data_IF_642125518710
#
_entry.id   IF_642125518710
#
_cell.length_a   1.000
_cell.length_b   1.000
_cell.length_c   1.000
_cell.angle_alpha   90.00
_cell.angle_beta   90.00
_cell.angle_gamma   90.00
#
_symmetry.space_group_name_H-M   'P 1'
#
loop_
_entity.id
_entity.type
_entity.pdbx_description
1 polymer ?
#
# COMPACT_ATOMS: atom_id res chain seq x y z
N UNK A 1 62.84 20.54 -29.32
CA UNK A 1 61.88 19.19 -29.70
C UNK A 1 61.90 18.78 -27.70
N UNK A 2 62.78 19.11 -26.65
CA UNK A 2 62.06 18.58 -25.53
C UNK A 2 61.19 19.61 -25.14
N UNK A 3 60.54 20.37 -25.29
CA UNK A 3 59.20 20.82 -24.59
C UNK A 3 57.90 20.91 -25.15
N UNK A 4 58.17 20.12 -25.88
CA UNK A 4 56.80 19.78 -26.75
C UNK A 4 56.38 18.51 -26.38
N UNK A 5 57.23 16.93 -25.81
CA UNK A 5 57.12 16.04 -25.33
C UNK A 5 56.30 15.90 -24.04
N UNK A 6 56.89 17.28 -23.32
CA UNK A 6 56.26 17.27 -21.81
C UNK A 6 55.11 17.95 -21.79
N UNK A 7 54.48 18.94 -22.47
CA UNK A 7 53.11 19.21 -22.97
C UNK A 7 52.25 18.56 -23.33
N UNK A 8 52.65 17.21 -24.29
CA UNK A 8 51.68 15.82 -24.64
C UNK A 8 51.03 15.37 -23.66
N UNK A 9 52.22 15.19 -22.61
CA UNK A 9 52.47 13.96 -21.29
C UNK A 9 51.93 14.46 -20.27
N UNK A 10 51.54 15.80 -20.08
CA UNK A 10 50.48 16.16 -19.08
C UNK A 10 49.28 16.31 -19.97
N UNK A 11 49.02 16.46 -21.07
CA UNK A 11 47.52 16.12 -21.57
C UNK A 11 46.83 14.88 -21.83
N UNK A 12 47.64 14.34 -21.77
CA UNK A 12 47.57 12.48 -21.71
C UNK A 12 47.05 12.20 -20.18
N UNK A 13 47.62 12.77 -19.42
CA UNK A 13 47.53 12.32 -18.12
C UNK A 13 46.03 13.30 -17.62
N UNK A 14 45.87 14.05 -17.80
CA UNK A 14 44.18 14.94 -18.02
C UNK A 14 43.26 14.32 -18.11
N UNK A 15 43.48 13.46 -19.56
CA UNK A 15 42.35 12.64 -19.77
C UNK A 15 42.13 11.19 -19.40
N UNK A 16 42.63 11.30 -18.81
CA UNK A 16 42.51 9.55 -18.15
C UNK A 16 41.74 9.62 -16.66
N UNK A 17 41.71 11.06 -16.30
CA UNK A 17 41.24 11.64 -14.91
C UNK A 17 39.30 11.76 -15.06
N UNK A 18 39.12 11.57 -16.37
CA UNK A 18 37.58 12.27 -16.70
C UNK A 18 36.45 11.04 -17.10
N UNK A 19 37.11 9.28 -17.11
CA UNK A 19 36.79 8.41 -17.41
C UNK A 19 36.37 7.34 -16.40
N UNK A 20 36.60 7.94 -15.28
CA UNK A 20 35.60 7.36 -14.18
C UNK A 20 34.49 7.74 -13.89
N UNK A 21 33.52 7.04 -14.72
CA UNK A 21 31.98 7.72 -14.07
C UNK A 21 32.08 7.17 -12.69
N UNK A 22 32.06 8.65 -11.73
CA UNK A 22 32.24 8.42 -10.45
C UNK A 22 30.74 7.44 -10.23
N UNK A 23 30.71 6.19 -9.39
CA UNK A 23 29.79 5.72 -9.04
C UNK A 23 29.44 6.52 -7.37
N UNK A 24 27.62 6.91 -7.81
CA UNK A 24 27.34 7.46 -6.60
C UNK A 24 27.39 6.54 -5.50
N UNK A 25 27.81 6.94 -4.78
CA UNK A 25 28.04 5.87 -3.46
C UNK A 25 27.17 6.25 -3.06
N UNK A 26 26.14 5.07 -2.13
CA UNK A 26 25.35 4.95 -1.18
C UNK A 26 25.78 6.28 -0.09
N UNK A 27 24.86 7.09 0.57
CA UNK A 27 25.10 7.99 1.83
C UNK A 27 25.57 7.04 2.93
N UNK A 28 27.36 7.60 3.17
CA UNK A 28 27.93 6.79 4.29
C UNK A 28 27.05 6.98 5.24
N UNK A 29 26.78 5.73 6.19
CA UNK A 29 26.04 6.29 7.50
C UNK A 29 26.80 6.82 8.76
N UNK A 30 26.71 7.94 8.36
CA UNK A 30 27.45 8.92 9.60
C UNK A 30 26.61 9.26 10.92
N UNK A 31 26.92 7.69 11.60
CA UNK A 31 26.45 8.43 13.30
C UNK A 31 25.21 7.35 13.49
N UNK A 32 25.59 5.63 12.83
CA UNK A 32 25.18 4.50 13.33
C UNK A 32 23.90 4.82 12.74
N UNK A 33 23.23 5.11 12.54
CA UNK A 33 21.42 5.17 11.56
C UNK A 33 22.23 4.19 10.47
N UNK A 34 21.10 3.38 9.70
CA UNK A 34 21.16 2.37 8.19
C UNK A 34 21.13 3.43 7.39
N UNK A 35 21.12 2.95 5.80
CA UNK A 35 21.27 3.68 5.25
C UNK A 35 19.77 3.01 4.50
N UNK A 36 18.89 3.73 3.93
CA UNK A 36 17.70 3.06 2.87
C UNK A 36 17.72 3.51 1.60
N UNK A 37 17.15 2.83 0.66
CA UNK A 37 16.94 2.94 -1.02
C UNK A 37 15.46 2.23 -0.68
N UNK A 38 14.20 2.81 -1.13
CA UNK A 38 12.79 2.36 -1.57
C UNK A 38 12.89 2.71 -2.79
N UNK A 39 12.37 1.54 -3.32
CA UNK A 39 11.77 1.72 -5.12
C UNK A 39 10.47 1.19 -5.24
N UNK A 40 9.98 1.72 -5.74
CA UNK A 40 8.34 2.37 -5.95
C UNK A 40 8.13 1.58 -7.34
N UNK A 41 6.95 1.43 -7.44
CA UNK A 41 5.85 1.15 -8.71
C UNK A 41 5.99 2.53 -9.53
N UNK A 42 5.38 2.78 -10.84
CA UNK A 42 5.27 4.13 -11.58
C UNK A 42 4.35 4.47 -10.65
N UNK A 43 3.42 4.57 -9.37
CA UNK A 43 2.49 5.31 -9.02
C UNK A 43 3.48 6.15 -8.16
N UNK A 44 4.35 5.77 -7.73
CA UNK A 44 5.37 6.60 -6.48
C UNK A 44 4.83 6.74 -5.30
N UNK A 45 5.32 7.26 -4.44
CA UNK A 45 5.20 8.15 -3.52
C UNK A 45 3.22 9.24 -3.24
N UNK A 46 3.76 9.37 -4.09
CA UNK A 46 2.49 10.36 -4.33
C UNK A 46 0.81 9.82 -3.98
N UNK A 47 0.80 8.05 -4.58
CA UNK A 47 -0.22 7.60 -4.43
C UNK A 47 -1.23 7.52 -3.27
N UNK A 48 -1.04 8.20 -2.14
CA UNK A 48 -1.99 8.51 -1.32
C UNK A 48 -2.34 7.41 -0.28
N UNK A 49 -1.83 6.30 -0.86
CA UNK A 49 -1.87 5.38 -0.52
C UNK A 49 -0.57 4.08 0.20
N UNK A 50 -0.74 2.79 -0.63
CA UNK A 50 0.77 2.09 -0.41
C UNK A 50 2.02 2.15 -0.40
N UNK A 51 2.67 3.40 -1.21
CA UNK A 51 3.65 3.78 -1.31
C UNK A 51 4.01 4.86 -0.69
N UNK A 52 2.94 5.42 -0.35
CA UNK A 52 2.93 7.07 0.73
C UNK A 52 2.98 6.28 1.82
N UNK A 53 2.68 5.05 2.27
CA UNK A 53 2.73 4.67 3.53
C UNK A 53 3.98 3.84 4.03
N UNK A 54 5.04 3.17 2.90
CA UNK A 54 6.24 3.11 2.87
C UNK A 54 7.23 4.47 3.40
N UNK A 55 6.97 5.46 2.60
CA UNK A 55 7.53 6.67 2.41
C UNK A 55 7.59 7.09 4.19
N UNK A 56 6.41 7.35 4.37
CA UNK A 56 6.09 7.83 5.54
C UNK A 56 6.46 6.93 7.06
N UNK A 57 7.00 5.84 6.84
CA UNK A 57 7.54 5.09 8.14
C UNK A 57 8.91 5.17 7.65
N UNK A 58 9.59 5.25 6.47
CA UNK A 58 10.88 5.65 5.61
C UNK A 58 11.45 7.37 6.58
N UNK A 59 10.64 8.06 6.45
CA UNK A 59 11.10 9.46 7.03
C UNK A 59 10.43 9.44 8.57
N UNK A 60 9.88 8.94 8.93
CA UNK A 60 9.34 8.77 10.60
C UNK A 60 10.50 7.95 11.24
N UNK A 61 11.12 7.10 10.61
CA UNK A 61 12.35 6.70 11.21
C UNK A 61 13.71 6.99 11.55
N UNK A 62 13.87 8.26 10.60
CA UNK A 62 14.76 9.15 10.44
C UNK A 62 14.49 10.70 11.58
N UNK A 63 13.29 10.45 12.18
CA UNK A 63 12.86 11.65 12.88
C UNK A 63 11.85 13.12 11.96
N UNK A 64 12.26 12.59 10.79
CA UNK A 64 11.74 13.83 9.51
C UNK A 64 10.26 13.89 9.62
N UNK A 65 9.96 14.50 8.96
CA UNK A 65 8.10 14.73 8.41
C UNK A 65 8.29 14.35 6.70
N UNK A 66 6.95 14.13 5.81
CA UNK A 66 7.34 13.75 4.28
C UNK A 66 7.20 15.58 4.06
N UNK A 67 6.69 16.39 4.46
CA UNK A 67 6.87 17.46 4.62
C UNK A 67 8.14 18.37 4.45
N UNK A 68 8.89 17.86 5.21
CA UNK A 68 10.38 18.30 5.67
C UNK A 68 11.21 16.72 5.65
N UNK A 69 11.90 16.46 4.47
CA UNK A 69 12.80 15.24 4.60
C UNK A 69 13.91 16.08 4.55
N UNK A 70 14.19 16.24 5.61
CA UNK A 70 15.86 17.36 5.56
C UNK A 70 16.90 16.20 5.55
N UNK A 71 16.86 14.47 5.88
CA UNK A 71 17.95 13.70 5.66
C UNK A 71 17.74 13.08 4.29
N UNK A 72 17.11 13.23 3.64
CA UNK A 72 16.73 12.53 2.39
C UNK A 72 17.99 13.09 1.67
N UNK A 73 18.40 12.25 0.90
CA UNK A 73 19.76 11.83 0.14
C UNK A 73 21.37 11.70 1.00
N UNK A 74 20.80 12.00 2.53
CA UNK A 74 22.09 11.51 3.97
C UNK A 74 21.75 10.20 3.93
N UNK A 75 20.57 9.70 4.11
CA UNK A 75 20.30 8.09 5.04
C UNK A 75 19.26 7.37 4.34
N UNK A 76 18.34 8.29 3.55
CA UNK A 76 17.24 7.27 2.59
C UNK A 76 16.86 8.14 1.44
N UNK A 77 16.34 6.98 0.71
CA UNK A 77 15.89 8.05 -0.95
C UNK A 77 14.99 7.39 -1.61
N UNK A 78 14.40 7.49 -2.63
CA UNK A 78 13.53 6.93 -3.47
C UNK A 78 13.54 6.81 -4.98
N UNK A 79 13.23 5.45 -5.68
CA UNK A 79 13.38 5.62 -6.99
C UNK A 79 12.16 4.89 -7.57
N UNK A 80 11.55 5.74 -8.23
CA UNK A 80 9.92 5.41 -8.78
C UNK A 80 10.17 4.59 -10.23
N UNK A 81 10.28 3.17 -10.30
CA UNK A 81 10.24 2.66 -11.61
C UNK A 81 9.28 3.22 -12.41
N UNK A 82 9.65 3.40 -14.00
CA UNK A 82 8.20 3.85 -14.74
C UNK A 82 7.54 2.69 -14.76
N UNK A 83 8.33 1.62 -15.37
CA UNK A 83 8.34 0.56 -16.36
C UNK A 83 8.51 -0.41 -15.41
N UNK A 84 8.02 -1.50 -15.32
CA UNK A 84 8.58 -3.36 -14.57
C UNK A 84 10.16 -3.83 -15.79
N UNK A 85 10.11 -3.14 -16.32
CA UNK A 85 11.83 -3.34 -16.98
C UNK A 85 12.69 -3.11 -16.55
N UNK A 86 12.31 -1.76 -15.86
CA UNK A 86 13.10 -0.96 -14.84
C UNK A 86 13.30 -1.66 -13.22
N UNK A 87 12.75 -2.48 -13.15
CA UNK A 87 12.82 -3.45 -11.76
C UNK A 87 14.13 -3.77 -11.49
N UNK A 88 14.69 -4.96 -12.28
CA UNK A 88 16.29 -5.61 -12.01
C UNK A 88 17.21 -4.73 -11.93
N UNK A 89 17.05 -3.65 -13.29
CA UNK A 89 18.24 -2.65 -13.24
C UNK A 89 18.41 -1.51 -12.14
N UNK A 90 17.08 -0.82 -11.35
CA UNK A 90 16.84 -0.22 -10.49
C UNK A 90 17.17 -1.07 -9.17
N UNK A 91 17.27 -2.41 -8.55
CA UNK A 91 17.94 -2.88 -7.87
C UNK A 91 19.25 -3.33 -7.50
N UNK A 92 19.21 -3.58 -8.86
CA UNK A 92 20.97 -4.09 -8.97
C UNK A 92 21.65 -2.47 -8.79
N UNK A 93 21.28 -1.52 -9.22
CA UNK A 93 21.84 -0.45 -9.12
C UNK A 93 21.86 0.10 -7.18
N UNK A 94 21.17 -0.15 -6.98
CA UNK A 94 20.27 0.13 -5.61
C UNK A 94 21.70 -0.60 -4.84
N UNK A 95 21.85 -2.04 -5.06
CA UNK A 95 22.91 -3.00 -4.66
C UNK A 95 24.29 -2.75 -4.71
N UNK A 96 24.27 -2.32 -5.65
CA UNK A 96 25.39 -1.61 -6.01
C UNK A 96 26.42 -0.22 -5.74
N UNK A 97 25.24 0.26 -5.17
CA UNK A 97 25.62 1.83 -4.11
C UNK A 97 25.44 1.09 -2.86
N UNK A 98 25.59 -0.34 -2.46
CA UNK A 98 25.80 -0.63 -0.86
C UNK A 98 24.39 0.06 -0.02
N UNK A 99 23.37 0.23 -0.03
CA UNK A 99 22.53 0.57 1.10
C UNK A 99 22.57 -0.35 2.06
N UNK A 100 22.41 -0.15 3.34
CA UNK A 100 22.00 -1.10 4.40
C UNK A 100 20.67 -1.81 4.41
N UNK A 101 19.85 -1.71 3.54
CA UNK A 101 18.49 -1.78 3.20
C UNK A 101 17.98 -1.45 1.77
N UNK A 102 17.65 -2.11 0.98
CA UNK A 102 16.37 -1.91 0.07
C UNK A 102 15.18 -2.39 0.27
N UNK A 103 14.28 -1.34 -0.26
CA UNK A 103 12.50 -1.99 0.31
C UNK A 103 11.99 -1.58 -1.13
N UNK A 104 11.41 -3.02 -1.43
CA UNK A 104 10.52 -2.72 -2.51
C UNK A 104 8.85 -2.91 -2.14
N UNK A 105 7.76 -1.92 -2.63
CA UNK A 105 6.61 -2.23 -2.34
C UNK A 105 6.08 -2.69 -3.50
N UNK A 106 5.16 -3.67 -2.95
CA UNK A 106 4.54 -4.98 -3.68
C UNK A 106 5.02 -6.19 -4.34
N UNK A 107 3.75 -6.38 -4.79
CA UNK A 107 4.11 -7.89 -5.41
C UNK A 107 4.61 -8.07 -6.80
N UNK A 108 4.57 -6.62 -7.83
CA UNK A 108 4.88 -6.49 -9.18
C UNK A 108 6.44 -6.59 -8.85
N UNK A 109 7.13 -6.85 -8.05
CA UNK A 109 8.71 -6.60 -8.00
C UNK A 109 9.04 -7.99 -7.72
N UNK A 110 8.19 -8.64 -6.98
CA UNK A 110 8.74 -10.51 -6.94
C UNK A 110 9.51 -11.01 -7.61
N UNK A 111 9.09 -11.25 -8.41
CA UNK A 111 10.05 -12.10 -9.96
C UNK A 111 11.83 -11.36 -10.00
N UNK A 112 11.63 -9.82 -9.71
CA UNK A 112 12.62 -9.32 -9.73
C UNK A 112 13.69 -9.49 -8.91
N UNK A 113 13.13 -9.40 -7.43
CA UNK A 113 13.49 -9.73 -6.16
C UNK A 113 14.14 -10.84 -6.15
N UNK A 114 13.39 -12.10 -6.92
CA UNK A 114 13.85 -13.31 -6.99
C UNK A 114 15.01 -13.74 -7.52
N UNK A 115 15.14 -12.90 -8.93
CA UNK A 115 16.65 -12.64 -9.75
C UNK A 115 17.97 -12.19 -8.96
N UNK A 116 17.50 -10.83 -8.35
CA UNK A 116 18.60 -10.09 -7.65
C UNK A 116 19.16 -10.68 -6.76
N UNK A 117 17.91 -10.60 -5.54
CA UNK A 117 18.95 -10.77 -4.48
C UNK A 117 19.46 -12.14 -4.58
N UNK A 118 19.52 -13.17 -4.74
CA UNK A 118 20.52 -14.40 -4.48
C UNK A 118 22.50 -13.83 -5.26
N UNK A 119 22.29 -13.00 -5.97
CA UNK A 119 23.43 -12.07 -6.16
C UNK A 119 24.26 -11.11 -5.85
N UNK A 120 23.20 -10.76 -4.30
CA UNK A 120 24.60 -10.20 -3.48
C UNK A 120 23.78 -10.52 -1.86
N UNK A 121 24.18 -11.43 -1.69
CA UNK A 121 23.99 -12.15 -0.48
C UNK A 121 24.41 -11.27 0.80
N UNK A 122 25.08 -10.53 1.05
CA UNK A 122 24.79 -9.32 2.24
C UNK A 122 24.44 -8.46 2.15
N UNK A 123 23.75 -7.89 0.66
CA UNK A 123 22.80 -6.92 0.95
C UNK A 123 21.48 -7.47 1.35
N UNK A 124 20.89 -6.60 2.29
CA UNK A 124 19.66 -6.94 2.87
C UNK A 124 18.64 -5.98 2.33
N UNK A 125 17.67 -7.13 1.99
CA UNK A 125 15.91 -6.58 1.22
C UNK A 125 15.06 -6.94 2.20
N UNK A 126 13.86 -5.88 2.05
CA UNK A 126 12.57 -6.46 2.25
C UNK A 126 11.71 -6.19 0.75
N UNK A 127 10.31 -7.05 1.10
CA UNK A 127 9.29 -7.00 -0.17
C UNK A 127 8.18 -6.86 0.68
N UNK A 128 6.57 -5.95 0.18
CA UNK A 128 5.57 -6.04 0.84
C UNK A 128 4.72 -6.93 -0.04
N UNK A 129 3.50 -7.59 0.18
CA UNK A 129 2.76 -8.26 0.15
C UNK A 129 3.25 -9.65 -0.94
N UNK A 130 4.45 -10.33 -0.35
CA UNK A 130 4.52 -11.93 -0.72
C UNK A 130 5.40 -12.39 0.28
N UNK A 131 4.92 -13.82 0.19
CA UNK A 131 5.27 -14.39 1.19
C UNK A 131 6.19 -15.93 0.25
N UNK A 132 6.69 -15.65 -0.49
CA UNK A 132 7.29 -16.76 -1.52
C UNK A 132 8.77 -15.96 -1.91
N UNK A 133 9.26 -15.32 -1.81
CA UNK A 133 10.56 -14.88 -1.96
C UNK A 133 11.26 -14.93 -0.79
N UNK A 134 12.05 -15.92 -0.68
CA UNK A 134 12.41 -16.72 0.54
C UNK A 134 13.70 -16.92 0.02
N UNK A 135 14.41 -16.10 0.07
CA UNK A 135 15.71 -15.85 -0.12
C UNK A 135 16.29 -15.54 1.87
N UNK A 136 17.51 -15.72 2.19
CA UNK A 136 18.18 -15.40 3.25
C UNK A 136 18.10 -14.15 3.75
N UNK A 137 18.67 -13.35 2.72
CA UNK A 137 19.05 -12.10 2.90
C UNK A 137 17.34 -11.21 2.32
N UNK A 138 16.22 -11.82 1.91
CA UNK A 138 14.72 -10.64 1.95
C UNK A 138 14.10 -11.48 3.19
N UNK A 139 13.48 -10.48 3.49
CA UNK A 139 12.60 -10.17 4.77
C UNK A 139 11.07 -10.11 3.40
N UNK A 140 9.94 -10.97 3.92
CA UNK A 140 8.39 -10.72 3.04
C UNK A 140 7.51 -10.57 4.05
N UNK A 141 6.87 -9.08 3.65
CA UNK A 141 6.09 -8.97 4.67
C UNK A 141 4.23 -8.87 3.98
N UNK A 142 3.60 -9.65 4.97
CA UNK A 142 2.26 -9.55 4.69
C UNK A 142 1.40 -9.23 5.44
N UNK A 143 0.09 -9.27 5.06
CA UNK A 143 -1.07 -8.33 6.27
C UNK A 143 -2.11 -9.50 5.92
N UNK A 144 -2.78 -9.49 6.99
CA UNK A 144 -4.23 -10.40 7.42
C UNK A 144 -5.58 -9.20 6.39
N UNK A 145 -5.40 -8.38 5.26
CA UNK A 145 -6.04 -7.56 4.75
C UNK A 145 -7.67 -7.68 5.31
N UNK A 146 -7.95 -9.04 4.62
CA UNK A 146 -9.56 -9.43 5.22
C UNK A 146 -10.17 -9.05 6.54
N UNK A 147 -8.93 -8.78 7.45
CA UNK A 147 -9.34 -8.45 8.98
C UNK A 147 -9.93 -6.82 8.93
N UNK A 148 -8.95 -5.94 8.23
CA UNK A 148 -9.37 -4.58 8.27
C UNK A 148 -10.34 -4.16 7.17
N UNK A 149 -10.30 -4.93 6.20
CA UNK A 149 -11.73 -5.02 5.04
C UNK A 149 -12.72 -5.33 5.80
N UNK A 150 -12.71 -6.48 6.53
CA UNK A 150 -13.91 -6.62 7.81
C UNK A 150 -14.69 -5.66 7.91
N UNK A 151 -13.64 -4.97 8.84
CA UNK A 151 -13.91 -3.57 9.76
C UNK A 151 -14.72 -2.29 8.91
N UNK A 152 -14.48 -2.11 7.94
CA UNK A 152 -14.65 -1.32 6.49
C UNK A 152 -15.57 -1.63 6.08
N UNK A 153 -16.14 -2.55 5.87
CA UNK A 153 -17.30 -3.16 5.18
C UNK A 153 -18.60 -3.15 6.10
N UNK A 154 -17.89 -3.76 7.78
CA UNK A 154 -19.51 -3.59 8.49
C UNK A 154 -19.41 -2.08 9.08
N UNK A 155 -18.23 -1.34 9.02
CA UNK A 155 -19.15 0.64 8.77
C UNK A 155 -19.62 1.04 8.02
N UNK A 156 -19.11 0.68 6.67
CA UNK A 156 -20.21 0.89 5.78
C UNK A 156 -21.93 0.22 6.11
N UNK A 157 -21.95 -0.79 6.25
CA UNK A 157 -23.37 -1.58 6.54
C UNK A 157 -24.37 -0.83 7.90
N UNK A 158 -23.30 -0.82 8.60
CA UNK A 158 -23.92 -0.13 10.17
C UNK A 158 -24.54 1.27 9.72
N UNK A 159 -23.62 2.25 8.65
CA UNK A 159 -23.73 3.77 8.27
C UNK A 159 -24.65 3.28 7.29
N UNK A 160 -25.52 2.64 6.62
CA UNK A 160 -26.52 2.55 5.78
C UNK A 160 -27.62 2.31 6.59
N UNK A 161 -27.48 1.08 7.69
CA UNK A 161 -28.80 0.68 8.40
C UNK A 161 -29.27 2.23 9.21
N UNK A 162 -27.65 2.71 9.85
CA UNK A 162 -28.43 4.14 9.89
C UNK A 162 -28.98 5.13 9.45
N UNK A 163 -28.65 5.14 8.18
CA UNK A 163 -29.02 6.41 7.52
C UNK A 163 -30.45 5.67 6.83
N UNK A 164 -30.72 4.87 7.17
CA UNK A 164 -32.34 4.20 6.65
C UNK A 164 -32.37 3.47 5.78
N UNK A 165 -31.35 2.62 4.73
CA UNK A 165 -31.64 2.12 3.65
C UNK A 165 -31.69 0.65 3.91
N UNK A 166 -32.93 0.43 3.02
CA UNK A 166 -33.34 -1.02 3.31
C UNK A 166 -32.73 -1.97 2.98
N UNK A 167 -32.48 -1.80 1.42
CA UNK A 167 -31.54 -2.67 0.14
C UNK A 167 -30.41 -1.93 -0.01
N UNK A 168 -29.52 -1.74 0.67
CA UNK A 168 -28.57 -0.99 -0.02
C UNK A 168 -27.19 -2.06 -1.09
N UNK A 169 -26.69 -1.35 -1.61
CA UNK A 169 -25.89 -1.97 -2.97
C UNK A 169 -24.63 -1.27 -2.36
N UNK A 170 -23.19 -2.40 -2.85
CA UNK A 170 -22.07 -1.67 -2.41
C UNK A 170 -20.90 -2.75 -3.48
N UNK A 171 -19.96 -1.69 -3.37
CA UNK A 171 -19.31 -1.63 -5.06
C UNK A 171 -17.65 -1.98 -3.83
N UNK A 172 -17.20 -2.80 -4.53
CA UNK A 172 -15.68 -3.42 -5.04
C UNK A 172 -14.93 -2.68 -6.01
N UNK A 173 -13.61 -1.75 -5.79
CA UNK A 173 -12.86 -1.53 -7.44
C UNK A 173 -11.27 -2.27 -6.30
N UNK A 174 -10.66 -3.34 -7.24
CA UNK A 174 -9.54 -3.43 -7.17
C UNK A 174 -8.85 -2.97 -8.28
N UNK A 175 -7.45 -2.84 -7.95
CA UNK A 175 -6.51 -2.78 -8.88
C UNK A 175 -6.10 -3.59 -10.05
N UNK A 176 -5.18 -5.09 -9.48
CA UNK A 176 -4.42 -5.73 -10.09
C UNK A 176 -4.81 -6.98 -9.65
N UNK A 177 -5.95 -7.95 -10.56
CA UNK A 177 -6.24 -8.86 -9.43
C UNK A 177 -5.26 -9.87 -8.97
N UNK A 178 -5.56 -10.71 -7.96
CA UNK A 178 -4.57 -11.91 -7.43
C UNK A 178 -5.08 -11.57 -5.69
N UNK A 179 -4.13 -13.13 -5.16
CA UNK A 179 -4.42 -12.87 -3.50
C UNK A 179 -4.36 -12.02 -2.85
N UNK A 180 -3.64 -11.33 -2.97
CA UNK A 180 -3.45 -9.96 -1.55
C UNK A 180 -4.81 -9.54 -2.02
N UNK A 181 -5.39 -8.57 -3.22
CA UNK A 181 -6.17 -8.01 -3.52
C UNK A 181 -8.26 -8.53 -3.15
N UNK A 182 -7.83 -10.02 -3.62
CA UNK A 182 -8.83 -10.79 -2.89
C UNK A 182 -9.28 -10.73 -1.30
N UNK A 183 -8.17 -10.49 -0.40
CA UNK A 183 -8.27 -10.92 0.54
C UNK A 183 -8.96 -9.35 1.03
N UNK A 184 -8.74 -8.28 0.03
CA UNK A 184 -9.36 -7.20 1.07
C UNK A 184 -11.07 -7.32 0.47
N UNK A 185 -10.88 -7.24 -0.55
CA UNK A 185 -12.68 -7.96 -1.17
C UNK A 185 -13.44 -9.00 -0.16
N UNK A 186 -12.89 -9.85 -0.31
CA UNK A 186 -13.41 -11.02 0.88
C UNK A 186 -14.02 -10.26 2.35
N UNK A 187 -12.55 -9.55 3.14
CA UNK A 187 -12.93 -9.40 3.99
C UNK A 187 -13.93 -7.81 4.19
N UNK A 188 -14.24 -7.27 3.09
CA UNK A 188 -15.27 -6.26 3.09
C UNK A 188 -16.83 -6.65 2.88
N UNK A 189 -17.01 -7.73 1.95
CA UNK A 189 -17.95 -8.39 1.53
C UNK A 189 -18.85 -8.98 2.87
N UNK A 190 -17.55 -9.88 3.93
CA UNK A 190 -18.26 -10.48 4.56
C UNK A 190 -18.72 -9.61 5.64
N UNK A 191 -17.95 -8.78 5.99
CA UNK A 191 -18.52 -7.53 6.65
C UNK A 191 -19.75 -7.04 6.75
N UNK A 192 -19.89 -6.42 5.55
CA UNK A 192 -21.43 -5.86 4.93
C UNK A 192 -22.50 -6.99 4.89
N UNK A 193 -22.39 -8.19 4.61
CA UNK A 193 -22.89 -9.66 5.09
C UNK A 193 -23.22 -9.61 6.38
N UNK A 194 -22.57 -9.43 7.22
CA UNK A 194 -23.03 -9.81 8.50
C UNK A 194 -24.12 -9.04 9.15
N UNK A 195 -24.60 -7.97 8.69
CA UNK A 195 -25.36 -6.63 8.63
C UNK A 195 -26.56 -7.10 7.79
N UNK A 196 -26.11 -7.21 6.36
CA UNK A 196 -27.34 -7.29 5.08
C UNK A 196 -27.17 -8.54 4.41
N UNK A 197 -26.87 -9.82 5.20
CA UNK A 197 -26.42 -10.92 3.77
C UNK A 197 -27.40 -11.50 2.77
N UNK A 198 -28.45 -10.13 2.60
CA UNK A 198 -28.45 -10.34 0.80
C UNK A 198 -28.20 -9.10 0.19
N UNK A 199 -26.91 -8.62 1.10
CA UNK A 199 -27.08 -7.29 -0.13
C UNK A 199 -26.22 -7.29 -1.57
N UNK A 200 -26.13 -6.49 -2.27
CA UNK A 200 -26.09 -6.64 -3.70
C UNK A 200 -24.64 -6.35 -3.84
N UNK A 201 -23.75 -6.75 -4.21
CA UNK A 201 -22.64 -6.52 -4.27
C UNK A 201 -22.15 -6.42 -6.17
N UNK A 202 -21.38 -5.42 -6.47
CA UNK A 202 -20.94 -5.68 -7.78
C UNK A 202 -19.01 -5.30 -7.10
N UNK A 203 -18.40 -5.65 -8.19
CA UNK A 203 -17.28 -5.68 -8.08
C UNK A 203 -16.46 -5.35 -9.75
N UNK A 204 -15.43 -4.84 -9.72
CA UNK A 204 -14.32 -4.36 -10.47
C UNK A 204 -12.94 -4.78 -10.58
N UNK A 205 -12.04 -4.81 -11.03
CA UNK A 205 -10.63 -4.63 -11.65
C UNK A 205 -9.83 -3.47 -12.73
N UNK A 206 -9.39 -2.90 -11.80
CA UNK A 206 -9.21 -1.49 -13.11
C UNK A 206 -7.97 -2.37 -13.93
N UNK A 207 -7.35 -2.79 -13.23
CA UNK A 207 -6.18 -3.81 -14.21
C UNK A 207 -4.63 -2.91 -13.94
N UNK A 208 -4.87 -1.65 -13.17
CA UNK A 208 -3.71 -0.71 -13.11
C UNK A 208 -3.64 -0.08 -11.76
N UNK A 209 -2.55 0.31 -11.02
CA UNK A 209 -2.61 1.18 -10.43
C UNK A 209 -2.59 3.06 -10.14
N UNK A 210 -2.40 3.17 -11.51
CA UNK A 210 -1.89 4.64 -11.43
C UNK A 210 -2.75 5.44 -12.55
N UNK A 211 -4.07 4.98 -12.15
CA UNK A 211 -5.21 5.22 -13.51
C UNK A 211 -6.58 5.77 -12.58
N UNK A 212 -6.77 6.78 -11.59
CA UNK A 212 -7.73 7.19 -11.05
C UNK A 212 -8.71 7.49 -11.98
N UNK A 213 -8.92 7.90 -13.25
CA UNK A 213 -10.16 7.93 -14.22
C UNK A 213 -11.05 6.63 -14.38
N UNK A 214 -9.97 5.41 -14.51
CA UNK A 214 -10.91 4.36 -14.52
C UNK A 214 -12.04 3.97 -13.33
N UNK A 215 -11.62 4.30 -12.24
CA UNK A 215 -12.15 3.90 -10.57
C UNK A 215 -13.01 5.31 -10.62
N UNK A 216 -12.79 6.44 -11.31
CA UNK A 216 -13.81 7.37 -11.00
C UNK A 216 -15.11 7.14 -12.15
N UNK A 217 -14.98 7.05 -13.48
CA UNK A 217 -15.85 6.61 -14.08
C UNK A 217 -16.51 5.54 -13.98
N UNK A 218 -16.17 4.45 -13.72
CA UNK A 218 -16.81 2.70 -12.38
C UNK A 218 -17.53 3.19 -11.84
N UNK A 219 -16.84 4.73 -10.27
CA UNK A 219 -17.62 5.00 -9.36
C UNK A 219 -19.18 5.78 -9.62
N UNK A 220 -18.75 6.78 -10.86
CA UNK A 220 -20.05 7.32 -12.01
C UNK A 220 -20.89 6.53 -12.04
N UNK A 221 -20.38 5.73 -12.62
CA UNK A 221 -21.53 4.33 -13.45
C UNK A 221 -22.34 3.63 -11.82
N UNK A 222 -21.77 3.52 -11.05
CA UNK A 222 -22.03 2.95 -10.01
C UNK A 222 -23.36 3.50 -8.88
N UNK A 223 -22.78 4.14 -8.76
CA UNK A 223 -23.70 5.98 -7.83
C UNK A 223 -24.63 6.29 -8.66
N UNK A 224 -24.39 6.38 -9.48
CA UNK A 224 -25.95 6.45 -10.80
C UNK A 224 -27.06 5.56 -10.77
N UNK A 225 -26.58 4.01 -10.51
CA UNK A 225 -27.14 3.07 -10.26
C UNK A 225 -27.62 2.71 -8.68
N UNK A 226 -27.56 2.92 -8.01
CA UNK A 226 -28.04 3.21 -6.67
C UNK A 226 -26.88 2.69 -5.73
N UNK A 227 -25.73 2.60 -5.99
CA UNK A 227 -24.69 1.94 -5.18
C UNK A 227 -24.58 3.04 -3.84
N UNK A 228 -24.42 2.50 -2.88
CA UNK A 228 -24.35 3.51 -1.94
C UNK A 228 -22.99 3.46 -1.21
N UNK A 229 -21.91 2.94 -1.23
CA UNK A 229 -21.01 2.98 -0.75
C UNK A 229 -19.90 2.30 -1.59
N UNK A 230 -18.97 2.61 -2.04
CA UNK A 230 -17.99 1.64 -2.65
C UNK A 230 -16.49 2.17 -1.74
N UNK A 231 -15.80 0.59 -1.54
CA UNK A 231 -14.40 0.01 -1.01
C UNK A 231 -13.28 0.17 -2.73
N UNK A 232 -11.96 1.10 -2.66
CA UNK A 232 -11.08 0.87 -3.42
C UNK A 232 -9.88 0.12 -3.13
N UNK A 233 -9.57 -0.92 -3.09
CA UNK A 233 -8.25 -1.43 -3.00
C UNK A 233 -7.65 -1.29 -4.51
N UNK A 234 -7.14 -0.09 -4.83
CA UNK A 234 -6.74 0.23 -6.13
C UNK A 234 -5.45 1.27 -6.26
N UNK A 235 -4.96 1.26 -4.83
CA UNK A 235 -3.71 2.48 -5.18
C UNK A 235 -3.86 4.10 -5.67
N UNK A 236 -3.49 4.27 -6.32
CA UNK A 236 -3.56 5.83 -6.56
C UNK A 236 -4.57 5.74 -7.91
N UNK A 237 -5.10 4.63 -8.28
CA UNK A 237 -6.37 4.39 -8.99
C UNK A 237 -7.20 4.70 -8.25
N UNK A 238 -7.73 4.03 -6.83
CA UNK A 238 -8.57 4.09 -5.92
C UNK A 238 -8.77 5.71 -5.60
N UNK A 239 -8.15 7.16 -6.04
CA UNK A 239 -8.37 7.90 -6.02
C UNK A 239 -9.27 8.60 -6.82
N UNK A 240 -9.97 7.95 -7.63
CA UNK A 240 -10.73 8.27 -8.68
C UNK A 240 -12.18 7.86 -7.62
N UNK A 241 -12.01 7.36 -7.24
CA UNK A 241 -13.17 6.54 -6.74
C UNK A 241 -13.57 7.92 -5.31
N UNK A 242 -12.55 8.34 -4.85
CA UNK A 242 -12.63 9.68 -3.66
C UNK A 242 -13.36 10.84 -4.67
N UNK A 243 -12.93 11.27 -5.62
CA UNK A 243 -13.08 11.86 -6.13
C UNK A 243 -14.78 12.67 -6.80
N UNK A 244 -15.03 10.97 -6.98
CA UNK A 244 -16.24 11.02 -7.78
C UNK A 244 -17.32 11.06 -6.74
N UNK A 245 -17.07 10.26 -5.32
CA UNK A 245 -17.85 10.55 -4.31
C UNK A 245 -17.84 11.44 -3.91
N UNK A 246 -16.69 12.78 -3.72
CA UNK A 246 -16.73 14.26 -3.41
C UNK A 246 -17.76 15.13 -4.57
N UNK A 247 -17.91 14.64 -5.62
CA UNK A 247 -18.36 15.42 -6.82
C UNK A 247 -19.85 15.19 -6.04
N UNK A 248 -20.35 14.23 -5.50
CA UNK A 248 -21.88 13.72 -5.45
C UNK A 248 -22.50 14.15 -4.16
N UNK A 249 -21.22 14.02 -2.87
CA UNK A 249 -21.59 14.80 -1.86
C UNK A 249 -22.01 15.94 -1.86
N UNK A 250 -20.95 17.13 -2.60
CA UNK A 250 -21.34 18.53 -2.83
C UNK A 250 -22.56 19.08 -3.96
N UNK A 251 -23.35 18.23 -4.35
CA UNK A 251 -24.31 17.43 -4.89
C UNK A 251 -25.89 17.68 -3.97
N UNK A 252 -25.17 17.04 -2.66
CA UNK A 252 -26.71 16.14 -1.72
C UNK A 252 -27.00 14.57 -1.81
N UNK A 253 -26.24 14.22 -2.62
CA UNK A 253 -26.40 12.63 -2.94
C UNK A 253 -26.08 12.41 -2.01
N UNK A 254 -26.46 11.16 -0.98
CA UNK A 254 -25.88 10.29 0.22
C UNK A 254 -25.04 9.14 -0.58
N UNK A 255 -24.24 9.26 -0.83
CA UNK A 255 -23.53 8.27 -1.34
C UNK A 255 -21.63 8.45 -0.46
N UNK A 256 -21.00 7.21 -0.65
CA UNK A 256 -19.66 7.41 0.42
C UNK A 256 -18.36 6.95 -0.56
N UNK A 257 -17.28 6.54 -0.31
CA UNK A 257 -15.76 6.60 -0.64
C UNK A 257 -15.37 5.38 0.87
N UNK A 258 -14.25 4.53 0.00
CA UNK A 258 -13.76 3.91 1.77
C UNK A 258 -12.42 4.01 0.85
N UNK A 259 -11.72 4.42 1.27
CA UNK A 259 -10.13 4.57 1.39
C UNK A 259 -9.18 3.22 1.68
N UNK A 260 -8.14 3.29 1.36
CA UNK A 260 -7.06 2.12 1.73
C UNK A 260 -5.65 2.38 2.15
N UNK A 261 -4.91 1.78 2.91
CA UNK A 261 -3.77 1.65 3.00
C UNK A 261 -3.38 3.01 4.40
N UNK A 262 -3.56 4.04 3.72
CA UNK A 262 -3.62 5.17 4.61
C UNK A 262 -5.01 6.00 5.24
N UNK A 263 -4.98 6.67 6.00
CA UNK A 263 -6.30 7.72 5.95
C UNK A 263 -6.49 8.52 4.78
N UNK A 264 -7.42 8.29 4.26
CA UNK A 264 -7.73 9.10 2.62
C UNK A 264 -8.86 10.37 3.22
N UNK A 265 -8.99 10.50 4.66
CA UNK A 265 -10.37 11.28 5.15
C UNK A 265 -9.93 12.74 4.54
N UNK A 266 -8.95 13.17 4.48
CA UNK A 266 -8.37 14.83 4.26
C UNK A 266 -9.01 15.05 3.04
N UNK A 267 -8.14 13.38 1.71
CA UNK A 267 -8.10 13.54 0.45
C UNK A 267 -10.00 13.65 -0.45
N UNK A 268 -11.00 13.57 0.80
CA UNK A 268 -12.62 13.22 0.26
C UNK A 268 -13.35 14.78 0.90
N UNK A 269 -12.78 15.46 1.79
CA UNK A 269 -12.95 16.59 2.08
C UNK A 269 -13.86 18.07 1.12
N UNK A 270 -15.30 17.87 1.31
CA UNK A 270 -15.89 18.65 0.18
C UNK A 270 -16.27 20.05 0.89
N UNK A 271 -16.57 20.33 2.24
CA UNK A 271 -17.39 21.64 2.81
C UNK A 271 -16.74 21.53 4.20
N UNK A 272 -16.18 22.26 4.67
CA UNK A 272 -15.00 22.27 5.85
C UNK A 272 -14.28 21.36 6.96
N UNK A 273 -15.27 20.57 7.70
CA UNK A 273 -14.93 18.84 7.96
C UNK A 273 -15.49 17.51 7.12
N UNK A 274 -16.57 18.22 6.45
CA UNK A 274 -17.30 17.18 5.58
C UNK A 274 -16.47 16.39 4.69
N UNK A 275 -16.36 15.10 4.93
CA UNK A 275 -15.71 14.19 3.62
C UNK A 275 -16.91 12.98 3.37
N UNK A 276 -15.98 12.87 2.07
CA UNK A 276 -16.85 12.11 0.82
C UNK A 276 -16.54 10.58 1.43
N UNK A 277 -15.39 10.14 2.16
CA UNK A 277 -14.01 8.85 2.54
C UNK A 277 -15.46 8.95 4.19
N UNK A 278 -15.80 7.70 3.70
CA UNK A 278 -16.57 7.50 5.62
C UNK A 278 -15.40 6.81 6.52
N UNK A 279 -14.72 6.31 6.00
CA UNK A 279 -13.40 5.71 6.48
C UNK A 279 -12.29 5.13 6.12
N UNK A 280 -11.20 4.59 6.45
CA UNK A 280 -10.45 4.19 5.59
C UNK A 280 -9.58 2.52 6.04
N UNK A 281 -10.20 1.70 5.33
CA UNK A 281 -9.07 0.66 5.98
C UNK A 281 -7.63 0.75 5.68
N UNK A 282 -6.83 0.50 7.13
CA UNK A 282 -5.72 0.94 7.89
C UNK A 282 -4.83 -0.26 6.99
N UNK A 283 -3.53 -0.45 6.38
CA UNK A 283 -2.57 -1.55 5.78
C UNK A 283 -1.51 -0.37 6.36
N UNK A 284 -0.63 -0.84 7.72
CA UNK A 284 0.35 -0.28 8.30
C UNK A 284 1.92 -0.63 7.51
N UNK A 285 1.81 -0.29 6.05
CA UNK A 285 3.44 -0.32 5.31
C UNK A 285 4.22 0.24 6.14
N UNK A 286 3.76 1.31 6.70
CA UNK A 286 5.01 1.96 7.35
C UNK A 286 5.56 1.24 8.36
N UNK A 287 4.56 0.29 9.26
CA UNK A 287 5.07 -0.60 10.55
C UNK A 287 6.42 -1.53 9.93
N UNK A 288 5.69 -1.93 8.75
CA UNK A 288 6.72 -2.70 7.74
C UNK A 288 8.41 -2.20 7.80
N UNK A 289 8.29 -1.30 7.18
CA UNK A 289 9.78 -0.29 6.91
C UNK A 289 9.89 -0.12 8.13
N UNK A 290 10.21 0.31 9.04
CA UNK A 290 10.13 0.78 10.63
C UNK A 290 10.86 -0.39 11.41
N UNK A 291 9.85 -1.78 11.42
CA UNK A 291 10.89 -2.82 11.57
C UNK A 291 12.20 -3.41 10.92
N UNK A 292 11.91 -3.38 9.18
CA UNK A 292 13.17 -3.28 8.67
C UNK A 292 13.85 -3.01 9.10
N UNK A 293 14.08 -1.29 9.06
CA UNK A 293 15.36 -0.66 9.82
C UNK A 293 15.39 -0.65 11.02
N UNK A 294 14.62 -1.03 11.78
CA UNK A 294 15.07 -1.25 13.04
C UNK A 294 15.66 -2.50 13.39
N UNK A 295 15.74 -3.52 12.62
CA UNK A 295 16.41 -4.77 13.10
C UNK A 295 17.38 -5.10 12.04
N UNK A 296 18.17 -3.94 10.86
CA UNK A 296 19.01 -3.53 10.79
C UNK A 296 19.90 -3.01 11.40
N UNK A 297 19.21 -1.65 12.37
CA UNK A 297 20.31 -0.86 13.16
C UNK A 297 20.40 -2.26 14.40
N UNK A 298 19.62 -2.57 14.72
CA UNK A 298 19.54 -3.37 16.08
C UNK A 298 20.68 -5.09 15.47
N UNK A 299 20.94 -5.09 14.26
CA UNK A 299 21.33 -6.14 13.97
C UNK A 299 20.80 -7.13 14.12
N UNK A 300 19.32 -7.54 13.96
CA UNK A 300 18.95 -8.63 14.16
C UNK A 300 17.79 -8.65 13.04
N UNK A 301 18.49 -8.22 11.70
CA UNK A 301 17.85 -8.55 10.79
C UNK A 301 18.03 -10.09 9.95
N UNK A 302 16.59 -10.77 10.05
CA UNK A 302 16.87 -12.26 9.29
C UNK A 302 15.81 -12.17 8.62
N UNK A 303 16.48 -12.64 7.46
CA UNK A 303 15.25 -13.02 6.29
C UNK A 303 14.07 -14.24 6.14
N UNK A 304 13.18 -14.31 5.52
CA UNK A 304 11.75 -15.04 5.69
C UNK A 304 10.40 -14.10 5.75
N UNK A 305 9.28 -14.70 6.25
CA UNK A 305 8.27 -14.42 6.10
C UNK A 305 7.30 -13.42 7.60
N UNK A 306 7.20 -12.60 7.35
CA UNK A 306 6.49 -11.65 8.61
C UNK A 306 5.12 -11.13 8.74
N UNK A 307 4.17 -11.91 8.81
CA UNK A 307 2.43 -11.54 8.70
C UNK A 307 2.37 -10.56 10.03
N UNK A 308 1.60 -9.84 9.48
CA UNK A 308 1.00 -8.10 10.24
C UNK A 308 -0.31 -8.33 10.13
N UNK A 309 -0.93 -8.94 11.20
CA UNK A 309 -2.58 -9.02 11.67
C UNK A 309 -2.99 -7.67 12.26
N UNK A 310 -3.85 -7.71 12.44
CA UNK A 310 -4.22 -7.10 13.56
C UNK A 310 -4.43 -6.79 14.89
N UNK A 311 -3.51 -7.83 15.30
CA UNK A 311 -2.92 -8.27 16.42
C UNK A 311 -1.80 -7.47 16.65
N UNK A 312 -0.46 -7.57 15.63
CA UNK A 312 -0.17 -6.45 15.71
C UNK A 312 0.49 -5.30 14.95
N UNK A 313 -0.93 -4.74 15.27
CA UNK A 313 -1.48 -3.55 14.58
C UNK A 313 -1.06 -3.11 13.04
N UNK A 314 -1.04 -4.30 12.74
CA UNK A 314 -0.60 -4.21 11.36
C UNK A 314 -2.14 -3.84 9.97
N UNK A 315 -3.59 -4.20 10.75
CA UNK A 315 -4.31 -3.51 9.76
C UNK A 315 -5.35 -3.18 11.16
N UNK A 316 -5.84 -2.21 10.23
CA UNK A 316 -7.23 -1.65 11.14
C UNK A 316 -8.52 -0.86 10.15
N UNK A 317 -8.83 0.18 10.65
CA UNK A 317 -9.97 1.29 10.17
C UNK A 317 -9.64 2.75 10.50
N UNK A 318 -9.96 3.51 10.00
CA UNK A 318 -10.03 4.93 10.32
C UNK A 318 -11.64 5.95 11.17
N UNK A 319 -11.27 6.17 11.85
CA UNK A 319 -12.35 6.67 13.11
C UNK A 319 -12.39 8.74 12.39
N UNK A 320 -11.83 9.04 11.79
CA UNK A 320 -10.95 10.22 11.65
C UNK A 320 -12.63 11.25 11.13
N UNK A 321 -13.22 10.41 9.71
CA UNK A 321 -14.83 11.25 9.83
C UNK A 321 -15.61 11.07 10.91
N UNK A 322 -15.44 12.39 11.60
CA UNK A 322 -17.02 12.70 12.17
C UNK A 322 -18.56 12.12 11.97
N UNK A 323 -18.60 12.20 10.62
CA UNK A 323 -20.24 11.49 10.18
C UNK A 323 -20.48 10.28 10.58
N UNK A 324 -19.01 9.48 10.57
CA UNK A 324 -19.13 7.85 11.14
C UNK A 324 -19.53 8.21 12.85
N UNK A 325 -20.84 7.78 13.12
CA UNK A 325 -21.49 7.81 14.34
C UNK A 325 -20.84 7.25 15.56
N UNK A 326 -20.89 7.35 16.82
CA UNK A 326 -20.09 6.57 17.53
C UNK A 326 -20.64 5.15 18.03
N UNK A 327 -22.26 4.65 18.00
CA UNK A 327 -22.53 3.65 17.67
C UNK A 327 -21.94 2.92 16.65
N UNK A 328 -21.58 3.37 15.50
CA UNK A 328 -21.08 2.41 14.74
C UNK A 328 -19.69 1.84 14.69
N UNK A 329 -18.88 3.35 15.14
CA UNK A 329 -17.84 3.22 15.84
C UNK A 329 -17.77 2.16 16.67
N UNK A 330 -18.54 2.02 17.73
CA UNK A 330 -18.78 1.19 18.79
C UNK A 330 -18.56 -0.31 18.33
N UNK A 331 -19.83 -0.67 17.84
CA UNK A 331 -20.06 -2.15 17.10
C UNK A 331 -19.02 -2.74 16.43
N UNK A 332 -18.41 -1.65 15.65
CA UNK A 332 -16.87 -2.17 14.73
C UNK A 332 -15.64 -2.48 15.99
N UNK A 333 -15.34 -1.60 16.45
CA UNK A 333 -14.34 -2.16 17.77
C UNK A 333 -15.13 -3.00 18.35
N UNK A 334 -16.01 -3.60 18.45
CA UNK A 334 -16.52 -4.73 19.23
C UNK A 334 -15.89 -5.73 18.39
N UNK A 335 -16.48 -5.61 17.05
CA UNK A 335 -16.44 -6.98 16.20
C UNK A 335 -14.35 -6.72 15.86
N UNK A 336 -13.53 -5.58 15.75
CA UNK A 336 -12.87 -5.83 16.17
C UNK A 336 -11.53 -6.55 17.30
N UNK A 337 -12.27 -6.62 18.53
CA UNK A 337 -11.85 -7.91 19.59
C UNK A 337 -11.98 -9.06 19.09
N UNK A 338 -13.64 -8.76 18.77
CA UNK A 338 -14.29 -10.45 18.80
C UNK A 338 -12.96 -10.89 17.15
N UNK A 339 -12.75 -10.60 16.61
CA UNK A 339 -11.50 -10.60 15.32
C UNK A 339 -10.38 -10.91 16.03
N UNK A 340 -9.81 -10.26 17.10
CA UNK A 340 -8.24 -10.29 17.84
C UNK A 340 -8.38 -11.66 18.68
N UNK A 341 -9.93 -11.77 19.01
CA UNK A 341 -10.06 -13.27 19.89
C UNK A 341 -10.21 -14.43 19.36
N UNK A 342 -10.41 -14.24 17.95
CA UNK A 342 -10.29 -15.57 17.06
C UNK A 342 -12.58 -15.88 16.92
N UNK A 343 -12.89 -15.23 17.86
CA UNK A 343 -14.51 -15.45 17.94
C UNK A 343 -15.39 -15.00 16.67
N UNK A 344 -14.58 -14.38 16.08
CA UNK A 344 -15.08 -13.50 14.54
C UNK A 344 -13.92 -14.12 13.21
N UNK A 345 -14.02 -15.40 12.47
CA UNK A 345 -13.34 -16.10 11.71
C UNK A 345 -13.80 -15.47 10.13
N UNK A 346 -12.97 -14.80 9.24
CA UNK A 346 -12.97 -14.37 8.36
C UNK A 346 -12.22 -15.29 7.31
N UNK A 347 -12.64 -15.38 5.88
CA UNK A 347 -12.33 -16.26 5.14
C UNK A 347 -11.21 -15.33 3.90
N UNK A 348 -10.22 -15.38 3.79
CA UNK A 348 -9.19 -14.58 3.20
C UNK A 348 -8.94 -15.19 1.46
N UNK A 349 -9.63 -16.24 1.01
CA UNK A 349 -9.50 -16.51 -0.13
C UNK A 349 -10.88 -16.64 -1.40
N UNK A 350 -11.31 -16.31 -1.65
CA UNK A 350 -12.52 -16.02 -2.68
C UNK A 350 -13.15 -18.00 -2.97
N UNK A 351 -12.11 -19.19 -2.61
CA UNK A 351 -12.84 -20.39 -2.65
C UNK A 351 -13.15 -20.67 -1.38
N UNK A 352 -12.77 -20.33 -0.43
CA UNK A 352 -12.95 -20.24 1.22
C UNK A 352 -14.21 -19.83 1.62
N UNK A 353 -14.30 -18.45 1.36
CA UNK A 353 -15.24 -17.87 1.43
C UNK A 353 -17.03 -18.38 0.45
N UNK A 354 -16.58 -18.47 -0.69
CA UNK A 354 -17.60 -19.22 -1.19
C UNK A 354 -18.29 -20.22 -0.99
N UNK A 355 -17.43 -21.09 -0.35
CA UNK A 355 -17.73 -22.46 0.26
C UNK A 355 -18.42 -22.53 1.10
N UNK A 356 -17.80 -21.41 2.23
CA UNK A 356 -18.95 -21.10 3.47
C UNK A 356 -20.20 -20.21 3.12
N UNK A 357 -20.53 -20.06 1.75
CA UNK A 357 -21.82 -19.24 1.85
C UNK A 357 -21.48 -17.86 2.07
N UNK A 358 -20.03 -17.14 2.84
CA UNK A 358 -19.71 -16.25 3.00
C UNK A 358 -19.65 -14.78 2.10
N UNK A 359 -19.69 -15.13 0.87
CA UNK A 359 -20.10 -14.72 -0.05
C UNK A 359 -20.72 -14.96 -1.35
N UNK A 360 -21.22 -14.13 -2.65
CA UNK A 360 -21.96 -14.55 -3.41
C UNK A 360 -21.13 -15.21 -4.68
N UNK A 361 -21.42 -15.90 -5.30
CA UNK A 361 -21.07 -16.06 -6.76
C UNK A 361 -20.87 -15.31 -7.63
N UNK A 362 -20.07 -15.47 -8.55
CA UNK A 362 -19.93 -14.87 -9.77
C UNK A 362 -19.23 -13.07 -9.80
N UNK A 363 -18.18 -13.22 -8.39
CA UNK A 363 -16.84 -12.17 -8.46
C UNK A 363 -15.79 -12.60 -9.44
N UNK A 364 -15.45 -11.09 -9.71
CA UNK A 364 -13.92 -11.47 -10.50
C UNK A 364 -12.99 -11.66 -9.40
N UNK A 365 -12.72 -12.08 -8.53
CA UNK A 365 -11.64 -12.22 -7.28
C UNK A 365 -10.78 -13.21 -7.85
N UNK A 366 -9.90 -13.29 -8.04
CA UNK A 366 -8.54 -14.35 -8.03
C UNK A 366 -7.62 -14.39 -6.93
N UNK A 367 -7.62 -16.28 -6.48
CA UNK A 367 -6.64 -16.34 -5.09
C UNK A 367 -5.70 -17.16 -5.61
N UNK A 368 -5.12 -16.67 -6.67
CA UNK A 368 -3.64 -16.82 -6.72
C UNK A 368 -2.99 -15.42 -7.74
#
# INVERSE_FOLDING_TARGET
MKKLLTVAMVLLVAMTLFAQGGKEAAPASAGGKPTIRLLTDATGIDDKSFNAAAWRGIVAFYGDTVENPSQRGKYYDVVTAQTQDMYIPNLRQAADEEYDLIVVTGFTWADALNEVAPQYPDQKFAIVDVDYVLHPNVVDFIYSEEQGSYLVGLAAALQAKADGIANPKFGFIGGVPGATITKFEMGYIQGIRSVFPNAQIVDYYANDWGKPELAKAQAKNWYDNGVYCIFSAAGGTGNGTIAQAKEYRMQGKNVWAIGVDSDQYADGIYDGTKSAVLTSMLKRVENSTIKALSDVENKSFVGGVVKMGMVDDGVGYSTANPELSADVVKQVDAAKADIISGKIRIYPTYKEALAAGAVPAGLSALDD
#
